data_IF_873483510601
#
_entry.id   IF_873483510601
#
_cell.length_a   1.000
_cell.length_b   1.000
_cell.length_c   1.000
_cell.angle_alpha   90.00
_cell.angle_beta   90.00
_cell.angle_gamma   90.00
#
_symmetry.space_group_name_H-M   'P 1'
#
loop_
_entity.id
_entity.type
_entity.pdbx_description
1 polymer ?
#
# COMPACT_ATOMS: atom_id res chain seq x y z
N UNK A 1 61.54 -14.02 -30.33
CA UNK A 1 61.46 -14.09 -32.04
C UNK A 1 59.68 -14.26 -32.03
N UNK A 2 59.21 -13.31 -33.09
CA UNK A 2 59.72 -12.04 -33.49
C UNK A 2 58.33 -10.68 -32.67
N UNK A 3 59.49 -9.49 -33.03
CA UNK A 3 58.89 -8.30 -32.53
C UNK A 3 58.46 -7.60 -33.86
N UNK A 4 57.76 -6.71 -34.41
CA UNK A 4 57.67 -5.04 -34.70
C UNK A 4 56.33 -4.28 -34.12
N UNK A 5 56.45 -3.09 -34.00
CA UNK A 5 55.49 -2.10 -33.46
C UNK A 5 54.65 -1.59 -34.38
N UNK A 6 53.96 -0.60 -34.12
CA UNK A 6 53.38 0.51 -34.49
C UNK A 6 52.37 1.29 -33.89
N UNK A 7 52.24 2.15 -32.62
CA UNK A 7 52.39 3.58 -32.63
C UNK A 7 51.16 4.15 -33.36
N UNK A 8 50.57 4.69 -32.46
CA UNK A 8 49.22 6.36 -33.39
C UNK A 8 49.62 7.09 -31.73
N UNK A 9 50.09 8.38 -32.17
CA UNK A 9 50.29 9.24 -31.01
C UNK A 9 49.10 10.25 -31.45
N UNK A 10 48.59 10.65 -30.39
CA UNK A 10 47.80 11.65 -29.53
C UNK A 10 48.46 12.80 -29.60
N UNK A 11 48.60 13.62 -29.93
CA UNK A 11 48.32 15.49 -29.70
C UNK A 11 47.85 15.92 -28.97
N UNK A 12 48.13 16.44 -27.98
CA UNK A 12 47.17 16.98 -26.86
C UNK A 12 47.37 18.55 -27.22
N UNK A 13 46.59 19.47 -28.01
CA UNK A 13 46.53 20.84 -28.17
C UNK A 13 45.61 21.50 -26.69
N UNK A 14 46.94 22.24 -26.24
CA UNK A 14 46.33 23.02 -25.09
C UNK A 14 46.51 24.27 -25.65
N UNK A 15 45.35 25.05 -25.74
CA UNK A 15 44.71 26.53 -26.51
C UNK A 15 44.31 26.93 -24.82
N UNK A 16 45.35 27.85 -24.49
CA UNK A 16 45.12 28.90 -23.39
C UNK A 16 44.03 29.70 -23.80
N UNK A 17 42.77 30.78 -23.28
CA UNK A 17 42.35 31.90 -23.73
C UNK A 17 42.10 32.34 -21.99
N UNK A 18 43.06 33.34 -21.61
CA UNK A 18 42.72 34.32 -20.54
C UNK A 18 42.22 35.54 -21.13
N UNK A 19 40.75 36.19 -20.98
CA UNK A 19 40.18 37.44 -21.22
C UNK A 19 39.18 37.52 -20.02
N UNK A 20 39.81 38.34 -19.30
CA UNK A 20 38.85 38.44 -17.80
C UNK A 20 37.95 39.82 -17.90
N UNK A 21 36.71 40.18 -17.50
CA UNK A 21 35.80 41.45 -16.91
C UNK A 21 34.74 41.47 -16.80
N UNK A 22 34.08 40.82 -15.70
CA UNK A 22 32.83 41.73 -15.18
C UNK A 22 31.37 41.76 -16.35
N UNK A 23 30.21 40.92 -15.63
CA UNK A 23 29.26 41.83 -15.49
C UNK A 23 28.59 40.89 -14.43
N UNK A 24 27.94 41.76 -13.43
CA UNK A 24 27.01 41.35 -12.33
C UNK A 24 26.12 41.75 -12.63
N UNK A 25 25.41 40.31 -12.62
CA UNK A 25 23.22 40.63 -12.45
C UNK A 25 23.03 39.30 -12.43
N UNK A 26 21.99 39.29 -10.73
CA UNK A 26 21.14 38.09 -10.70
C UNK A 26 21.15 36.83 -10.72
N UNK A 27 21.03 36.01 -9.36
CA UNK A 27 20.51 34.77 -9.53
C UNK A 27 19.14 34.15 -9.92
N UNK A 28 19.10 33.73 -11.33
CA UNK A 28 17.62 33.24 -11.13
C UNK A 28 16.93 32.42 -10.03
N UNK A 29 16.00 33.12 -9.31
CA UNK A 29 15.66 32.68 -8.36
C UNK A 29 14.58 31.11 -9.14
N UNK A 30 15.23 30.03 -7.98
CA UNK A 30 14.65 28.68 -7.93
C UNK A 30 13.07 28.97 -7.64
N UNK A 31 11.99 28.42 -8.19
CA UNK A 31 10.59 28.53 -7.94
C UNK A 31 10.25 27.54 -6.44
N UNK A 32 9.93 28.78 -6.02
CA UNK A 32 9.83 28.74 -4.28
C UNK A 32 8.80 27.48 -3.69
N UNK A 33 10.57 26.82 -2.80
CA UNK A 33 9.67 25.30 -2.28
C UNK A 33 8.94 26.03 -1.20
N UNK A 34 8.95 27.15 -0.43
CA UNK A 34 7.94 27.39 0.33
C UNK A 34 6.23 27.44 -0.20
N UNK A 35 5.87 28.01 -1.08
CA UNK A 35 4.45 27.41 -1.61
C UNK A 35 3.99 26.15 -1.72
N UNK A 36 5.28 25.43 -2.16
CA UNK A 36 4.45 23.57 -1.97
C UNK A 36 4.07 23.48 -0.80
N UNK A 37 5.28 23.80 0.21
CA UNK A 37 5.07 23.01 1.76
C UNK A 37 3.54 23.87 2.33
N UNK A 38 3.09 24.69 2.28
CA UNK A 38 2.13 25.45 2.63
C UNK A 38 0.43 24.49 2.38
N UNK A 39 0.55 23.93 0.52
CA UNK A 39 -0.04 23.29 0.46
C UNK A 39 -0.95 22.48 0.77
N UNK A 40 0.56 21.43 1.89
CA UNK A 40 -0.16 20.44 2.33
C UNK A 40 -0.27 20.45 3.95
N UNK A 41 0.58 21.74 4.14
CA UNK A 41 0.63 21.91 5.70
C UNK A 41 -0.82 22.22 6.82
N UNK A 42 -2.36 22.23 6.19
CA UNK A 42 -3.32 22.78 6.69
C UNK A 42 -4.75 21.14 6.72
N UNK A 43 -5.07 20.98 7.48
CA UNK A 43 -5.98 19.83 7.93
C UNK A 43 -7.10 20.36 6.80
N UNK A 44 -7.94 19.66 6.18
CA UNK A 44 -9.47 19.99 5.77
C UNK A 44 -10.60 19.54 6.40
N UNK A 45 -11.64 19.68 6.51
CA UNK A 45 -12.81 19.38 6.64
C UNK A 45 -13.12 18.19 7.01
N UNK A 46 -13.20 17.30 7.82
CA UNK A 46 -13.76 15.70 7.76
C UNK A 46 -14.77 15.54 7.07
N UNK A 47 -14.87 14.27 6.60
CA UNK A 47 -16.19 13.82 6.08
C UNK A 47 -16.80 12.36 6.23
N UNK A 48 -17.20 12.25 6.45
CA UNK A 48 -17.87 10.74 6.71
C UNK A 48 -17.23 9.57 5.44
N UNK A 49 -17.05 8.10 6.37
CA UNK A 49 -16.90 7.57 5.18
C UNK A 49 -18.14 7.02 4.48
N UNK A 50 -18.16 6.68 2.67
CA UNK A 50 -18.46 6.56 1.73
C UNK A 50 -18.50 4.95 1.73
N UNK A 51 -19.45 4.35 0.93
CA UNK A 51 -18.97 3.19 0.84
C UNK A 51 -18.66 2.72 -1.06
N UNK A 52 -17.94 2.16 -0.99
CA UNK A 52 -17.68 1.89 -3.14
C UNK A 52 -18.61 1.47 -3.81
N UNK A 53 -19.22 1.68 -4.50
CA UNK A 53 -20.15 1.06 -5.53
C UNK A 53 -19.34 0.32 -6.82
N UNK A 54 -19.63 -1.14 -6.39
CA UNK A 54 -19.30 -1.92 -7.37
C UNK A 54 -20.39 -3.08 -7.50
N UNK A 55 -20.33 -2.79 -9.25
CA UNK A 55 -21.48 -3.43 -10.18
C UNK A 55 -20.66 -4.56 -11.24
N UNK A 56 -20.64 -5.36 -11.29
CA UNK A 56 -20.65 -6.65 -12.61
C UNK A 56 -21.28 -6.59 -13.43
N UNK A 57 -20.96 -6.64 -14.57
CA UNK A 57 -21.36 -6.96 -15.70
C UNK A 57 -20.54 -8.13 -16.69
N UNK A 58 -20.93 -9.68 -16.56
CA UNK A 58 -20.38 -10.04 -17.32
C UNK A 58 -18.44 -9.95 -16.99
N UNK A 59 -17.84 -9.85 -18.03
CA UNK A 59 -16.14 -9.42 -17.38
C UNK A 59 -15.84 -8.05 -17.31
N UNK A 60 -16.74 -7.39 -17.38
CA UNK A 60 -16.93 -6.09 -16.85
C UNK A 60 -17.33 -5.61 -15.41
N UNK A 61 -16.47 -4.97 -14.08
CA UNK A 61 -16.35 -4.15 -13.52
C UNK A 61 -16.47 -3.25 -12.81
N UNK A 62 -17.67 -2.11 -12.52
CA UNK A 62 -17.85 -1.05 -12.91
C UNK A 62 -17.10 -0.62 -10.92
N UNK A 63 -16.63 0.48 -10.69
CA UNK A 63 -15.80 0.69 -9.61
C UNK A 63 -15.74 1.85 -9.32
N UNK A 64 -16.66 2.28 -7.79
CA UNK A 64 -16.94 3.77 -7.83
C UNK A 64 -16.73 4.05 -6.26
N UNK A 65 -15.25 5.15 -6.59
CA UNK A 65 -14.95 5.57 -5.16
C UNK A 65 -14.86 6.78 -4.96
N UNK A 66 -14.84 7.69 -3.84
CA UNK A 66 -14.49 8.63 -3.79
C UNK A 66 -12.58 8.97 -3.55
N UNK A 67 -12.46 10.18 -3.64
CA UNK A 67 -11.35 10.87 -2.73
C UNK A 67 -11.75 11.64 -1.94
N UNK A 68 -11.25 11.86 -0.60
CA UNK A 68 -12.16 12.86 0.48
C UNK A 68 -11.22 12.83 2.03
N UNK A 69 -11.06 13.58 2.68
CA UNK A 69 -10.45 13.95 3.95
C UNK A 69 -11.26 13.19 4.70
N UNK A 70 -10.70 12.49 5.74
CA UNK A 70 -11.43 12.03 6.81
C UNK A 70 -10.51 12.11 8.28
N UNK A 71 -11.14 12.41 9.03
CA UNK A 71 -10.41 12.45 10.32
C UNK A 71 -9.93 10.59 10.86
N UNK A 72 -9.42 9.98 11.05
CA UNK A 72 -9.03 8.48 11.66
C UNK A 72 -7.91 8.74 13.11
N UNK A 73 -8.82 7.64 14.08
CA UNK A 73 -7.65 7.34 15.13
C UNK A 73 -6.78 6.24 14.45
N UNK A 74 -5.44 6.82 14.36
CA UNK A 74 -4.33 5.87 14.27
C UNK A 74 -3.79 5.36 15.29
N UNK A 75 -4.00 5.68 16.61
CA UNK A 75 -3.51 4.96 17.62
C UNK A 75 -4.94 6.01 18.61
N UNK A 76 -4.97 5.15 19.78
CA UNK A 76 -5.60 5.80 20.80
C UNK A 76 -5.29 7.59 21.43
N UNK A 77 -6.60 8.06 21.14
CA UNK A 77 -6.25 9.35 21.24
C UNK A 77 -5.37 10.13 20.53
N UNK A 78 -5.11 9.81 19.15
CA UNK A 78 -4.24 10.63 18.05
C UNK A 78 -5.22 10.33 16.86
N UNK A 79 -5.74 11.73 16.55
CA UNK A 79 -6.71 11.68 15.24
C UNK A 79 -5.83 12.25 14.16
N UNK A 80 -5.24 11.95 13.03
CA UNK A 80 -5.18 12.24 11.56
C UNK A 80 -5.91 12.58 10.97
N UNK A 81 -5.51 13.74 9.97
CA UNK A 81 -6.47 14.17 8.81
C UNK A 81 -6.52 13.42 7.67
N UNK A 82 -6.45 12.17 7.91
CA UNK A 82 -6.44 11.45 6.35
C UNK A 82 -6.65 11.57 5.24
N UNK A 83 -5.79 11.83 4.31
CA UNK A 83 -6.18 11.83 3.02
C UNK A 83 -6.44 10.39 2.21
N UNK A 84 -7.62 10.37 2.10
CA UNK A 84 -8.36 9.04 1.69
C UNK A 84 -8.95 8.90 0.45
N UNK A 85 -9.02 6.94 0.53
CA UNK A 85 -9.90 6.34 -0.69
C UNK A 85 -11.69 6.37 0.14
N UNK A 86 -12.39 6.39 0.05
CA UNK A 86 -14.18 6.43 0.64
C UNK A 86 -13.70 6.70 2.24
N UNK A 87 -12.95 7.53 2.79
CA UNK A 87 -13.16 7.86 3.97
C UNK A 87 -12.51 6.81 5.15
N UNK A 88 -11.81 5.85 4.28
CA UNK A 88 -10.76 5.24 5.05
C UNK A 88 -9.25 5.01 4.48
N UNK A 89 -8.09 4.24 5.43
CA UNK A 89 -6.88 3.86 5.60
C UNK A 89 -6.48 2.94 5.98
N UNK A 90 -6.48 1.96 5.61
CA UNK A 90 -6.22 1.98 3.94
C UNK A 90 -7.27 1.76 3.28
N UNK A 91 -7.93 2.42 1.67
CA UNK A 91 -8.66 2.06 1.34
C UNK A 91 -9.95 0.83 1.51
N UNK A 92 -10.75 0.73 0.92
CA UNK A 92 -11.66 -0.61 0.53
C UNK A 92 -10.91 -1.19 -0.36
N UNK A 93 -10.90 -2.75 0.36
CA UNK A 93 -10.37 -3.48 -0.53
C UNK A 93 -11.09 -4.23 -1.94
N UNK A 94 -10.76 -3.40 -2.81
CA UNK A 94 -11.08 -4.28 -4.01
C UNK A 94 -10.65 -6.27 -4.43
N UNK A 95 -11.72 -6.79 -5.49
CA UNK A 95 -11.76 -8.03 -5.48
C UNK A 95 -12.19 -8.02 -6.77
N UNK A 96 -11.18 -8.44 -7.99
CA UNK A 96 -12.03 -8.94 -9.30
C UNK A 96 -10.97 -9.96 -9.80
N UNK A 97 -11.50 -10.68 -10.88
CA UNK A 97 -10.84 -11.79 -11.52
C UNK A 97 -10.02 -11.23 -12.39
N UNK A 98 -9.50 -12.50 -12.69
CA UNK A 98 -7.98 -12.42 -13.98
C UNK A 98 -8.77 -12.27 -15.22
N UNK A 99 -8.45 -11.91 -15.79
CA UNK A 99 -9.22 -11.08 -17.32
C UNK A 99 -10.16 -10.38 -17.21
N UNK A 100 -10.77 -9.65 -16.10
CA UNK A 100 -11.58 -8.43 -16.03
C UNK A 100 -11.15 -7.10 -16.47
N UNK A 101 -12.23 -6.40 -17.24
CA UNK A 101 -12.27 -5.07 -17.54
C UNK A 101 -12.75 -4.08 -16.47
N UNK A 102 -11.62 -3.51 -15.69
CA UNK A 102 -12.28 -2.58 -14.97
C UNK A 102 -12.52 -1.42 -15.41
N UNK A 103 -13.29 -0.65 -15.13
CA UNK A 103 -14.44 0.59 -15.59
C UNK A 103 -14.14 1.45 -14.08
N UNK A 104 -13.29 2.03 -13.75
CA UNK A 104 -13.15 2.24 -12.76
C UNK A 104 -13.47 4.17 -12.43
N UNK A 105 -13.96 4.79 -11.38
CA UNK A 105 -14.77 5.89 -11.08
C UNK A 105 -13.83 6.93 -10.20
N UNK A 106 -13.22 7.83 -10.31
CA UNK A 106 -12.72 8.39 -8.70
C UNK A 106 -13.83 9.69 -8.36
N UNK A 107 -14.59 10.23 -7.93
CA UNK A 107 -15.25 11.60 -7.97
C UNK A 107 -14.76 12.20 -6.30
N UNK A 108 -13.73 13.26 -7.07
CA UNK A 108 -13.05 14.03 -6.29
C UNK A 108 -13.34 14.54 -5.09
N UNK A 109 -14.15 14.16 -3.69
CA UNK A 109 -14.73 15.23 -2.82
C UNK A 109 -13.78 16.14 -1.83
N UNK A 110 -12.26 15.99 -1.92
CA UNK A 110 -11.39 17.35 -1.73
C UNK A 110 -11.63 18.00 -2.65
N UNK A 111 -11.68 19.51 -1.45
CA UNK A 111 -11.77 20.49 -2.09
C UNK A 111 -11.14 21.30 -2.46
N UNK A 112 -9.58 21.17 -1.87
CA UNK A 112 -8.30 21.47 -2.57
C UNK A 112 -7.27 20.86 -2.94
N UNK A 113 -7.38 19.68 -2.86
CA UNK A 113 -6.22 18.39 -3.36
C UNK A 113 -6.64 18.00 -4.70
N UNK A 114 -5.89 18.13 -5.89
CA UNK A 114 -6.17 17.01 -6.87
C UNK A 114 -6.25 15.61 -6.06
N UNK A 115 -6.83 13.99 -6.61
CA UNK A 115 -6.20 13.02 -6.36
C UNK A 115 -6.11 12.42 -8.01
N UNK A 116 -5.99 11.31 -8.20
CA UNK A 116 -5.80 10.26 -8.85
C UNK A 116 -5.56 8.60 -8.80
N UNK A 117 -5.70 7.57 -9.49
CA UNK A 117 -5.74 6.21 -8.75
C UNK A 117 -4.54 5.77 -9.64
N UNK A 118 -3.84 4.92 -9.17
CA UNK A 118 -2.89 3.76 -9.93
C UNK A 118 -3.05 2.47 -9.06
N UNK A 119 -3.53 1.43 -9.95
CA UNK A 119 -3.65 0.13 -9.64
C UNK A 119 -2.42 -0.88 -10.23
N UNK A 120 -1.59 -1.29 -9.04
CA UNK A 120 -0.12 -1.98 -9.70
C UNK A 120 -1.23 -3.31 -10.27
N UNK A 121 -2.49 -3.78 -9.96
CA UNK A 121 -3.44 -4.94 -11.23
C UNK A 121 -3.13 -4.85 -11.99
N UNK A 122 -2.96 -3.11 -12.82
CA UNK A 122 -3.60 -3.11 -14.23
C UNK A 122 -2.45 -2.59 -15.43
N UNK A 123 -2.69 -2.94 -16.34
CA UNK A 123 -1.77 -2.20 -18.01
C UNK A 123 -2.31 -1.59 -18.43
N UNK A 124 -2.03 -0.21 -17.95
CA UNK A 124 -2.12 1.32 -18.50
C UNK A 124 -1.13 2.20 -18.90
N UNK A 125 -1.55 2.77 -19.57
CA UNK A 125 -0.97 4.34 -20.11
C UNK A 125 -1.13 5.46 -18.43
N UNK A 126 0.24 5.68 -17.43
CA UNK A 126 0.05 6.32 -16.75
C UNK A 126 -0.18 7.95 -16.91
N UNK A 127 0.24 8.28 -17.82
CA UNK A 127 -0.23 10.22 -18.38
C UNK A 127 -1.24 9.84 -18.67
N UNK A 128 -1.97 8.99 -18.71
CA UNK A 128 -3.82 8.83 -19.54
C UNK A 128 -4.45 8.45 -18.64
N UNK A 129 -3.92 7.73 -18.04
CA UNK A 129 -5.27 7.00 -17.03
C UNK A 129 -5.43 6.84 -15.70
N UNK A 130 -3.53 7.14 -15.44
CA UNK A 130 -3.72 7.85 -13.78
C UNK A 130 -3.60 9.04 -13.55
N UNK A 131 -3.76 10.00 -14.48
CA UNK A 131 -3.88 11.70 -14.32
C UNK A 131 -5.37 11.72 -13.09
N UNK A 132 -4.46 12.93 -12.75
CA UNK A 132 -5.49 13.40 -11.48
C UNK A 132 -6.70 14.12 -12.12
N UNK A 133 -7.78 14.19 -10.85
CA UNK A 133 -9.05 14.16 -11.12
C UNK A 133 -9.27 15.53 -10.28
N UNK A 134 -9.86 16.37 -10.21
CA UNK A 134 -9.39 17.92 -10.17
C UNK A 134 -10.51 17.89 -8.58
N UNK A 135 -10.45 18.97 -7.66
CA UNK A 135 -11.26 18.98 -6.94
C UNK A 135 -12.98 19.52 -7.46
N UNK A 136 -13.44 18.48 -6.66
CA UNK A 136 -15.09 18.29 -7.43
C UNK A 136 -15.92 18.06 -8.36
N UNK A 137 -14.19 17.21 -8.96
CA UNK A 137 -14.72 16.65 -10.37
C UNK A 137 -14.94 14.99 -10.16
N UNK A 138 -15.53 14.66 -11.44
CA UNK A 138 -15.34 13.09 -11.38
C UNK A 138 -14.46 12.70 -12.75
N UNK A 139 -13.50 11.20 -12.73
CA UNK A 139 -12.98 11.07 -13.55
C UNK A 139 -12.85 9.48 -14.58
N UNK A 140 -13.50 8.86 -15.08
CA UNK A 140 -13.80 7.27 -15.74
C UNK A 140 -12.59 6.88 -16.34
N UNK A 141 -11.71 5.79 -15.84
CA UNK A 141 -10.64 5.08 -16.35
C UNK A 141 -10.93 3.83 -16.96
N UNK A 142 -10.51 3.37 -17.90
CA UNK A 142 -10.86 1.58 -17.71
C UNK A 142 -9.58 0.45 -18.31
N UNK A 143 -9.26 0.17 -17.74
CA UNK A 143 -7.94 -1.23 -18.32
C UNK A 143 -8.42 -2.53 -17.87
N UNK A 144 -7.27 -3.37 -18.58
CA UNK A 144 -7.46 -4.65 -17.98
C UNK A 144 -7.04 -5.21 -16.77
N UNK A 145 -7.34 -6.33 -16.34
CA UNK A 145 -6.57 -6.72 -14.84
C UNK A 145 -6.41 -8.13 -14.98
N UNK A 146 -5.02 -8.79 -15.57
CA UNK A 146 -5.08 -9.60 -16.36
C UNK A 146 -3.62 -10.43 -15.79
N UNK A 147 -3.38 -9.74 -14.80
CA UNK A 147 -2.15 -10.87 -14.19
C UNK A 147 -2.99 -11.21 -12.44
N UNK A 148 -3.18 -12.61 -11.96
CA UNK A 148 -3.32 -12.78 -10.46
C UNK A 148 -2.52 -11.85 -10.00
N UNK A 149 -3.62 -11.83 -8.51
CA UNK A 149 -2.06 -11.61 -6.98
C UNK A 149 -2.78 -10.65 -6.21
N UNK A 150 -2.40 -10.31 -5.36
CA UNK A 150 -2.36 -9.18 -4.48
C UNK A 150 -1.51 -7.37 -4.76
N UNK A 151 -2.39 -7.01 -5.08
CA UNK A 151 -1.77 -5.51 -5.39
C UNK A 151 -1.82 -4.51 -4.67
N UNK A 152 -1.13 -3.71 -4.58
CA UNK A 152 -1.26 -2.22 -3.88
C UNK A 152 -2.55 -1.23 -4.88
N UNK A 153 -3.53 -0.64 -4.64
CA UNK A 153 -3.37 0.22 -4.94
C UNK A 153 -3.32 1.57 -4.19
N UNK A 154 -2.96 3.03 -5.07
CA UNK A 154 -2.81 4.07 -4.88
C UNK A 154 -3.03 5.63 -5.21
N UNK A 155 -2.88 6.72 -5.03
CA UNK A 155 -3.00 7.64 -5.41
C UNK A 155 -1.97 7.99 -6.01
N UNK A 156 -1.90 8.51 -7.43
CA UNK A 156 -0.57 8.82 -8.08
C UNK A 156 -0.20 9.83 -8.34
N UNK A 157 -0.94 11.33 -7.82
CA UNK A 157 -0.85 12.63 -7.86
C UNK A 157 0.37 12.85 -7.61
N UNK A 158 0.85 13.89 -7.59
CA UNK A 158 2.49 14.37 -7.66
C UNK A 158 2.16 15.54 -5.97
N UNK A 159 3.47 15.68 -4.99
CA UNK A 159 4.22 14.67 -4.91
C UNK A 159 3.41 13.17 -4.26
N UNK A 160 3.62 12.17 -4.69
CA UNK A 160 3.42 10.74 -4.70
C UNK A 160 3.50 10.52 -3.47
N UNK A 161 4.90 10.67 -2.85
CA UNK A 161 4.61 10.38 -1.39
C UNK A 161 3.93 10.95 -0.60
N UNK A 162 3.72 12.21 -0.29
CA UNK A 162 2.57 13.04 0.23
C UNK A 162 1.49 12.13 0.14
N UNK A 163 1.07 11.83 -0.71
CA UNK A 163 -0.73 11.10 -1.01
C UNK A 163 -0.66 9.78 -0.31
N UNK A 164 0.67 9.19 -0.82
CA UNK A 164 0.35 7.59 0.41
C UNK A 164 0.94 7.57 1.86
N UNK A 165 1.43 8.39 2.12
CA UNK A 165 1.79 8.96 3.46
C UNK A 165 0.39 9.49 4.33
N UNK A 166 -0.46 10.51 3.91
CA UNK A 166 -1.28 10.94 3.89
C UNK A 166 -2.46 10.07 4.25
N UNK A 167 -2.42 8.77 3.46
CA UNK A 167 -3.28 7.55 3.77
C UNK A 167 -3.87 7.46 2.55
N UNK A 168 -3.40 7.33 1.37
CA UNK A 168 -4.26 7.11 0.20
C UNK A 168 -3.67 5.76 -0.41
N UNK A 169 -3.48 4.78 -0.16
CA UNK A 169 -3.65 3.40 -0.16
C UNK A 169 -4.39 2.57 0.10
N UNK A 170 -4.55 1.04 -0.62
CA UNK A 170 -5.51 -0.20 -0.48
C UNK A 170 -4.76 -1.49 -0.90
N UNK A 171 -5.56 -2.41 -1.20
CA UNK A 171 -5.22 -3.63 -2.14
C UNK A 171 -5.92 -3.86 -2.73
N UNK A 172 -5.79 -4.22 -3.81
CA UNK A 172 -6.72 -5.16 -5.06
C UNK A 172 -6.15 -6.15 -5.12
N UNK A 173 -7.13 -7.51 -5.35
CA UNK A 173 -6.82 -8.87 -5.10
C UNK A 173 -7.49 -8.81 -6.53
N UNK A 174 -6.49 -9.95 -7.52
CA UNK A 174 -6.92 -9.99 -8.91
C UNK A 174 -6.71 -11.79 -8.79
N UNK A 175 -8.30 -12.52 -8.38
CA UNK A 175 -8.18 -13.54 -8.30
C UNK A 175 -8.00 -14.32 -9.54
N UNK A 176 -7.01 -15.36 -9.57
CA UNK A 176 -6.69 -16.37 -10.45
C UNK A 176 -7.65 -17.29 -11.41
N UNK A 177 -7.55 -16.82 -12.43
CA UNK A 177 -8.52 -17.55 -13.14
C UNK A 177 -9.31 -19.15 -12.80
N UNK A 178 -7.80 -20.07 -12.24
CA UNK A 178 -8.07 -21.44 -12.13
C UNK A 178 -7.92 -21.63 -10.71
N UNK A 179 -8.16 -20.96 -9.85
CA UNK A 179 -7.55 -21.07 -8.72
C UNK A 179 -5.82 -20.54 -7.90
N UNK A 180 -6.18 -21.19 -6.61
CA UNK A 180 -5.01 -21.55 -5.79
C UNK A 180 -5.03 -23.13 -6.02
N UNK A 181 -4.07 -23.90 -6.18
CA UNK A 181 -3.59 -25.35 -5.91
C UNK A 181 -4.53 -25.73 -4.40
N UNK A 182 -3.78 -25.06 -3.77
CA UNK A 182 -4.15 -25.40 -2.04
C UNK A 182 -5.63 -25.13 -2.16
N UNK A 183 -6.73 -24.31 -2.33
CA UNK A 183 -7.73 -23.70 -2.75
C UNK A 183 -9.20 -24.76 -1.49
N UNK A 184 -8.72 -25.80 -1.87
CA UNK A 184 -9.79 -27.19 -1.65
C UNK A 184 -9.28 -27.23 0.34
N UNK A 185 -7.64 -26.50 0.11
CA UNK A 185 -7.87 -26.70 1.85
C UNK A 185 -7.77 -25.62 2.72
N UNK A 186 -8.41 -24.88 2.06
CA UNK A 186 -8.46 -23.61 3.12
C UNK A 186 -9.64 -23.44 3.33
N UNK A 187 -9.94 -23.09 5.28
CA UNK A 187 -10.95 -23.44 5.93
C UNK A 187 -11.76 -22.10 6.15
N UNK A 188 -10.34 -20.58 6.30
CA UNK A 188 -10.67 -18.96 6.55
C UNK A 188 -9.81 -18.10 5.64
N UNK A 189 -10.01 -17.40 5.57
CA UNK A 189 -9.36 -16.12 4.33
C UNK A 189 -9.44 -14.68 5.36
N UNK A 190 -8.03 -14.32 5.39
CA UNK A 190 -8.05 -12.76 6.09
C UNK A 190 -7.40 -11.59 5.43
N UNK A 191 -8.00 -9.99 4.76
CA UNK A 191 -6.47 -9.54 4.69
C UNK A 191 -6.43 -8.87 5.26
N UNK A 192 -4.87 -7.92 5.52
CA UNK A 192 -3.73 -7.55 5.97
C UNK A 192 -3.19 -6.59 5.26
N UNK A 193 -3.69 -5.32 5.72
CA UNK A 193 -2.30 -4.19 4.69
C UNK A 193 -1.54 -3.66 6.02
N UNK A 194 -0.20 -3.64 5.65
CA UNK A 194 0.66 -2.97 6.52
C UNK A 194 1.59 -1.83 6.00
N UNK A 195 1.08 -0.56 6.70
CA UNK A 195 1.61 0.83 6.27
C UNK A 195 2.35 1.30 7.39
N UNK A 196 2.49 2.88 6.99
CA UNK A 196 3.20 3.61 8.17
C UNK A 196 2.28 4.79 8.38
N UNK A 197 2.75 5.40 9.51
CA UNK A 197 2.14 6.60 9.97
C UNK A 197 3.25 7.65 10.55
N UNK A 198 3.18 8.97 9.89
CA UNK A 198 4.35 9.88 9.79
C UNK A 198 3.44 10.94 10.93
N UNK A 199 4.57 12.09 10.85
CA UNK A 199 4.21 13.65 11.28
C UNK A 199 2.95 13.87 10.46
N UNK A 200 2.21 14.39 11.13
CA UNK A 200 0.85 14.93 9.98
C UNK A 200 1.18 15.88 9.23
N UNK A 201 0.86 15.56 7.69
CA UNK A 201 1.16 16.30 6.28
C UNK A 201 2.61 17.01 5.92
N UNK A 202 3.60 16.34 6.85
CA UNK A 202 5.14 16.61 7.07
C UNK A 202 5.89 16.27 6.15
N UNK A 203 6.02 16.73 4.74
CA UNK A 203 5.97 16.08 3.77
C UNK A 203 8.23 15.91 3.97
N UNK A 204 8.62 16.91 5.08
CA UNK A 204 9.93 16.55 5.41
C UNK A 204 10.17 15.16 6.31
N UNK A 205 9.02 15.20 7.10
CA UNK A 205 9.23 14.19 7.85
C UNK A 205 8.74 12.32 7.10
N UNK A 206 7.88 12.34 6.03
CA UNK A 206 8.12 11.65 5.41
C UNK A 206 8.88 11.13 4.09
N UNK A 207 10.43 11.77 4.24
CA UNK A 207 11.43 11.58 3.48
C UNK A 207 12.68 11.27 4.55
N UNK A 208 12.36 11.92 5.38
CA UNK A 208 13.88 12.23 6.74
C UNK A 208 14.00 11.20 7.82
N UNK A 209 12.61 11.21 8.11
CA UNK A 209 12.24 10.20 9.81
C UNK A 209 12.24 9.31 9.72
N UNK A 210 12.26 8.34 10.76
CA UNK A 210 11.30 7.03 10.94
C UNK A 210 9.85 7.82 11.33
N UNK A 211 9.16 6.57 10.47
CA UNK A 211 7.32 6.36 10.93
C UNK A 211 7.85 6.18 12.83
N UNK A 212 5.95 7.37 12.91
CA UNK A 212 5.79 7.70 13.95
C UNK A 212 5.66 6.15 14.55
N UNK A 213 4.08 5.51 13.32
CA UNK A 213 3.45 4.10 13.36
C UNK A 213 3.05 3.49 12.77
N UNK A 214 3.75 2.19 12.95
CA UNK A 214 3.42 0.94 11.90
C UNK A 214 2.53 0.55 12.22
N UNK A 215 1.44 -0.14 11.36
CA UNK A 215 0.41 -0.71 11.51
C UNK A 215 -0.12 -1.59 10.41
N UNK A 216 -1.34 -2.51 11.25
CA UNK A 216 -1.97 -3.18 9.91
C UNK A 216 -3.65 -3.04 9.98
N UNK A 217 -3.80 -2.47 8.81
CA UNK A 217 -5.13 -2.33 8.65
C UNK A 217 -5.53 -0.94 9.50
N UNK A 218 -4.70 0.07 9.23
CA UNK A 218 -4.40 1.55 9.41
C UNK A 218 -4.42 2.32 11.09
N UNK A 219 -4.90 1.32 12.08
CA UNK A 219 -4.32 1.79 13.46
C UNK A 219 -3.68 0.80 14.30
N UNK A 220 -2.98 1.06 15.68
CA UNK A 220 -2.38 0.31 16.44
C UNK A 220 -3.39 -0.54 17.40
N UNK A 221 -4.27 -0.30 17.49
CA UNK A 221 -5.08 -1.54 18.11
C UNK A 221 -6.86 -2.36 18.04
N UNK A 222 -6.66 -1.63 16.47
CA UNK A 222 -8.35 -3.03 16.56
C UNK A 222 -8.00 -3.97 16.31
N UNK A 223 -7.13 -4.76 15.69
CA UNK A 223 -6.60 -5.90 15.58
C UNK A 223 -6.08 -6.73 16.57
N UNK A 224 -5.73 -6.06 17.94
CA UNK A 224 -5.57 -6.65 19.14
C UNK A 224 -6.82 -6.77 20.01
N UNK A 225 -7.68 -5.59 19.91
CA UNK A 225 -9.29 -5.77 20.90
C UNK A 225 -9.96 -6.54 20.17
N UNK A 226 -10.18 -6.35 19.05
CA UNK A 226 -10.77 -7.11 17.97
C UNK A 226 -10.12 -8.39 17.23
N UNK A 227 -9.55 -9.18 18.02
CA UNK A 227 -8.72 -10.14 17.15
C UNK A 227 -9.78 -10.62 15.60
N UNK A 228 -8.76 -11.68 14.52
CA UNK A 228 -9.12 -12.31 13.70
C UNK A 228 -9.55 -13.51 14.71
N UNK A 229 -10.66 -14.43 14.06
CA UNK A 229 -10.71 -15.82 14.52
C UNK A 229 -10.37 -16.93 14.09
N UNK A 230 -9.92 -18.23 14.49
CA UNK A 230 -9.55 -19.81 13.40
C UNK A 230 -9.92 -20.51 14.31
N UNK A 231 -10.39 -21.50 14.00
CA UNK A 231 -10.29 -22.99 14.89
C UNK A 231 -9.80 -23.80 15.32
N UNK A 232 -9.00 -24.11 16.17
CA UNK A 232 -7.78 -25.10 16.19
C UNK A 232 -8.17 -26.08 14.98
N UNK A 233 -6.57 -26.30 14.37
CA UNK A 233 -6.79 -27.65 12.82
C UNK A 233 -7.22 -26.69 11.86
N UNK A 234 -7.67 -25.09 11.36
CA UNK A 234 -8.28 -24.51 10.66
C UNK A 234 -6.77 -24.35 9.46
N UNK A 235 -6.75 -24.23 8.32
CA UNK A 235 -5.89 -23.83 7.63
C UNK A 235 -6.34 -22.45 7.23
N UNK A 236 -5.49 -21.77 7.93
CA UNK A 236 -5.91 -20.17 7.23
C UNK A 236 -4.88 -19.60 6.17
N UNK A 237 -5.85 -18.77 5.19
CA UNK A 237 -5.24 -17.76 4.23
C UNK A 237 -5.16 -15.91 4.67
N UNK A 238 -4.07 -15.56 4.50
CA UNK A 238 -4.08 -14.27 4.52
C UNK A 238 -3.42 -13.61 3.25
N UNK A 239 -4.42 -12.91 2.53
CA UNK A 239 -3.76 -11.86 1.51
C UNK A 239 -3.47 -10.79 2.19
N UNK A 240 -1.88 -10.59 2.08
CA UNK A 240 -1.02 -9.49 2.51
C UNK A 240 -0.75 -8.55 1.92
N UNK A 241 -0.36 -7.52 1.85
CA UNK A 241 0.03 -6.12 1.55
C UNK A 241 1.30 -5.31 2.45
N UNK A 242 2.43 -5.09 1.80
CA UNK A 242 2.91 -3.80 2.73
C UNK A 242 2.92 -2.51 1.87
N UNK A 243 2.21 -1.55 2.13
CA UNK A 243 1.81 -0.52 1.56
C UNK A 243 2.67 0.36 1.38
N UNK A 244 3.22 0.08 2.48
CA UNK A 244 4.78 1.37 2.91
C UNK A 244 4.02 2.56 3.36
N UNK A 245 4.36 3.91 3.02
CA UNK A 245 5.59 4.33 1.77
C UNK A 245 6.57 3.94 1.73
N UNK A 246 7.31 3.78 3.04
CA UNK A 246 8.79 3.78 2.85
C UNK A 246 9.45 2.54 2.97
N UNK A 247 9.16 1.70 4.11
CA UNK A 247 9.33 0.58 4.97
C UNK A 247 9.10 -1.05 4.22
N UNK A 248 10.06 -1.71 4.39
CA UNK A 248 9.92 -3.15 3.91
C UNK A 248 9.12 -4.20 5.21
N UNK A 249 8.47 -4.99 4.60
CA UNK A 249 7.92 -6.27 5.93
C UNK A 249 8.73 -7.22 5.95
N UNK A 250 8.70 -7.81 7.25
CA UNK A 250 9.54 -9.09 7.68
C UNK A 250 8.27 -9.66 7.99
N UNK A 251 7.23 -9.89 7.04
CA UNK A 251 6.02 -10.89 7.87
C UNK A 251 6.11 -12.20 8.25
N UNK A 252 5.11 -11.89 9.51
CA UNK A 252 5.61 -13.76 10.50
C UNK A 252 4.37 -13.55 11.29
N UNK A 253 3.72 -15.02 11.25
CA UNK A 253 2.65 -15.76 12.15
C UNK A 253 3.13 -15.95 13.42
N UNK A 254 3.57 -15.90 14.56
CA UNK A 254 3.84 -16.21 15.76
C UNK A 254 3.72 -17.81 16.29
N UNK A 255 4.27 -18.74 16.20
CA UNK A 255 3.54 -20.22 16.62
C UNK A 255 3.15 -21.11 15.30
N UNK A 256 3.32 -20.76 14.42
CA UNK A 256 3.21 -21.43 13.29
C UNK A 256 4.20 -20.84 11.90
N UNK A 257 4.45 -21.92 10.81
CA UNK A 257 5.14 -21.98 9.95
C UNK A 257 4.13 -22.13 8.88
N UNK A 258 4.84 -21.17 7.62
CA UNK A 258 3.78 -20.33 6.14
C UNK A 258 3.68 -22.05 5.64
N UNK A 259 3.12 -22.60 5.62
CA UNK A 259 2.71 -23.97 4.32
C UNK A 259 2.79 -23.83 3.06
N UNK A 260 2.51 -22.42 2.81
CA UNK A 260 2.76 -21.98 1.29
C UNK A 260 2.36 -20.75 1.66
N UNK A 261 3.50 -19.65 0.67
CA UNK A 261 3.56 -18.11 0.21
C UNK A 261 3.45 -18.57 -1.26
N UNK A 262 2.97 -17.37 -1.64
CA UNK A 262 2.73 -17.00 -3.31
C UNK A 262 2.74 -15.52 -3.28
N UNK A 263 4.27 -15.38 -3.85
CA UNK A 263 4.86 -14.04 -4.32
C UNK A 263 3.81 -13.17 -4.92
N UNK A 264 3.62 -11.68 -4.39
CA UNK A 264 2.64 -11.07 -5.48
C UNK A 264 1.23 -12.13 -5.39
N UNK A 265 0.85 -13.10 -4.86
CA UNK A 265 0.02 -13.52 -4.74
C UNK A 265 -0.33 -14.32 -6.36
N UNK A 266 0.97 -14.51 -6.85
CA UNK A 266 0.53 -15.25 -8.31
C UNK A 266 0.89 -16.51 -8.15
N UNK A 267 -0.07 -17.56 -8.40
CA UNK A 267 -0.04 -19.02 -8.25
C UNK A 267 1.32 -19.50 -8.86
N UNK A 268 1.77 -18.96 -9.65
CA UNK A 268 3.05 -19.67 -10.14
C UNK A 268 4.56 -19.51 -8.81
N UNK A 269 4.57 -18.13 -8.13
CA UNK A 269 5.41 -18.10 -7.34
C UNK A 269 5.08 -18.82 -5.90
N UNK A 270 5.51 -19.86 -6.38
CA UNK A 270 4.95 -20.87 -4.64
C UNK A 270 6.12 -21.19 -3.95
N UNK A 271 6.37 -20.54 -2.63
CA UNK A 271 7.25 -21.79 -2.03
C UNK A 271 6.64 -21.70 -0.58
N UNK A 272 7.14 -22.86 -0.04
CA UNK A 272 7.39 -23.79 0.57
C UNK A 272 7.64 -23.54 2.45
N UNK A 273 7.02 -23.75 3.80
CA UNK A 273 7.89 -24.10 4.62
C UNK A 273 8.32 -22.87 5.56
N UNK A 274 7.99 -21.29 4.86
CA UNK A 274 8.25 -19.89 4.93
C UNK A 274 7.75 -19.64 6.56
N UNK A 275 9.08 -19.28 7.15
CA UNK A 275 8.64 -18.85 8.29
C UNK A 275 8.13 -16.85 8.56
N UNK A 276 9.21 -16.72 7.54
CA UNK A 276 9.16 -15.25 7.56
C UNK A 276 8.70 -14.48 6.57
N UNK A 277 7.93 -13.61 5.66
CA UNK A 277 7.62 -13.35 4.59
C UNK A 277 7.97 -12.19 3.99
N UNK A 278 9.63 -12.11 3.33
CA UNK A 278 9.64 -10.66 2.99
C UNK A 278 9.45 -9.78 2.16
N UNK A 279 8.52 -8.43 2.13
CA UNK A 279 7.55 -7.74 1.70
C UNK A 279 8.43 -6.93 0.87
N UNK A 280 8.75 -6.30 0.22
CA UNK A 280 8.81 -4.60 -0.33
C UNK A 280 7.73 -3.37 -0.23
N UNK A 281 7.83 -2.22 -0.01
CA UNK A 281 7.36 -1.85 -0.19
C UNK A 281 6.21 -1.46 -1.64
N UNK A 282 4.68 -1.67 -1.35
CA UNK A 282 4.21 -1.87 -2.83
C UNK A 282 3.82 -3.51 -2.68
N UNK A 283 4.39 -4.25 -1.82
CA UNK A 283 5.03 -5.74 -1.62
C UNK A 283 3.63 -6.37 -1.58
N UNK A 284 2.98 -7.68 -2.44
CA UNK A 284 2.00 -8.50 -1.97
C UNK A 284 2.76 -9.96 -1.83
N UNK A 285 1.71 -10.74 -0.77
CA UNK A 285 1.36 -12.09 -1.00
C UNK A 285 -0.08 -12.90 -0.79
N UNK A 286 0.21 -13.94 -1.17
CA UNK A 286 -0.74 -14.90 -0.20
C UNK A 286 -0.10 -15.74 0.61
N UNK A 287 -0.13 -16.26 1.52
CA UNK A 287 0.56 -16.85 2.60
C UNK A 287 -0.82 -17.95 3.54
N UNK A 288 -0.68 -18.89 3.28
CA UNK A 288 -1.19 -19.83 4.10
C UNK A 288 -0.28 -20.32 4.91
N UNK A 289 -0.93 -20.93 6.39
CA UNK A 289 -0.51 -21.74 7.93
C UNK A 289 -1.38 -22.46 8.42
N UNK A 290 -1.50 -23.26 8.93
CA UNK A 290 -2.45 -23.93 9.62
C UNK A 290 -1.91 -23.87 11.68
N UNK A 291 -3.25 -23.44 12.18
CA UNK A 291 -2.97 -23.14 13.65
C UNK A 291 -3.95 -24.37 13.90
N UNK A 292 -2.80 -25.51 14.85
CA UNK A 292 -2.60 -26.54 15.67
C UNK A 292 -3.63 -26.88 17.09
N UNK A 293 -3.39 -25.44 17.91
CA UNK A 293 -3.55 -25.94 19.22
C UNK A 293 -4.59 -24.10 19.28
N UNK A 294 -5.40 -24.12 20.63
CA UNK A 294 -6.13 -23.21 21.05
C UNK A 294 -5.49 -22.10 21.28
N UNK A 295 -5.14 -20.53 21.24
CA UNK A 295 -4.16 -19.76 22.27
C UNK A 295 -4.53 -18.44 20.78
N UNK A 296 -3.86 -17.46 21.74
CA UNK A 296 -3.54 -16.59 20.76
C UNK A 296 -2.35 -16.46 19.98
N UNK A 297 -2.48 -16.24 18.83
CA UNK A 297 -1.31 -15.90 17.65
C UNK A 297 -0.62 -14.66 17.26
N UNK A 298 -0.17 -13.55 18.04
CA UNK A 298 0.63 -12.51 17.08
C UNK A 298 1.28 -12.51 15.85
N UNK A 299 0.76 -12.06 14.85
CA UNK A 299 0.91 -11.45 13.65
C UNK A 299 1.48 -9.77 13.59
N UNK A 300 3.31 -10.29 13.04
CA UNK A 300 3.74 -8.92 13.24
C UNK A 300 4.37 -9.27 11.80
N UNK A 301 5.02 -8.04 11.88
CA UNK A 301 6.49 -7.93 11.08
C UNK A 301 7.24 -8.05 12.10
N UNK A 302 8.10 -8.87 11.34
CA UNK A 302 9.43 -9.42 12.52
C UNK A 302 10.63 -7.72 12.42
N UNK A 303 10.85 -6.82 12.15
CA UNK A 303 11.30 -5.62 12.60
C UNK A 303 10.41 -4.77 13.44
N UNK A 304 11.28 -5.27 15.05
CA UNK A 304 10.31 -5.13 16.39
C UNK A 304 10.39 -3.80 16.64
N UNK A 305 11.20 -2.74 16.02
CA UNK A 305 10.70 -1.52 16.05
C UNK A 305 9.71 -1.06 15.51
N UNK A 306 9.09 -1.78 14.57
CA UNK A 306 7.88 -1.50 14.07
C UNK A 306 6.96 -2.53 14.95
N UNK A 307 7.08 -3.02 15.42
CA UNK A 307 5.84 -3.76 16.02
C UNK A 307 5.84 -3.08 17.84
N UNK A 308 6.82 -2.49 18.18
CA UNK A 308 6.87 -1.36 19.33
C UNK A 308 5.63 -0.12 18.84
N UNK A 309 6.15 0.37 17.49
CA UNK A 309 5.09 1.54 16.98
C UNK A 309 3.67 1.20 16.15
N UNK A 310 3.29 -0.61 16.82
CA UNK A 310 1.73 -0.99 16.38
C UNK A 310 1.61 -1.65 15.80
N UNK A 311 2.71 -2.24 15.00
CA UNK A 311 2.34 -3.27 13.64
C UNK A 311 2.46 -4.77 14.50
N UNK A 312 1.01 -4.81 15.15
CA UNK A 312 0.90 -6.43 15.64
C UNK A 312 -0.35 -6.55 15.70
N UNK A 313 -0.71 -7.69 15.37
CA UNK A 313 -2.27 -7.93 15.11
C UNK A 313 -2.47 -9.59 16.04
N UNK A 314 -3.86 -9.83 16.21
CA UNK A 314 -3.91 -10.97 16.92
C UNK A 314 -5.56 -12.38 16.49
N UNK A 315 -4.24 -13.27 15.72
CA UNK A 315 -5.45 -14.43 15.22
C UNK A 315 -5.81 -14.91 16.72
N UNK A 316 -7.15 -14.92 16.97
CA UNK A 316 -7.68 -16.15 18.45
C UNK A 316 -7.98 -16.91 17.58
N UNK A 317 -7.41 -18.07 18.47
CA UNK A 317 -7.83 -20.10 17.92
C UNK A 317 -8.84 -20.30 18.83
N UNK A 318 -9.41 -20.64 18.76
CA UNK A 318 -10.93 -21.45 19.67
C UNK A 318 -10.92 -22.71 19.31
N UNK A 319 -11.71 -23.82 20.19
CA UNK A 319 -12.52 -24.60 20.14
C UNK A 319 -13.01 -24.66 18.86
N UNK A 320 -14.30 -23.49 19.03
CA UNK A 320 -15.34 -23.60 17.55
C UNK A 320 -14.83 -22.49 16.43
N UNK A 321 -13.81 -21.47 16.55
CA UNK A 321 -13.76 -20.54 15.56
C UNK A 321 -14.55 -19.32 16.26
N UNK A 322 -14.92 -19.28 17.01
CA UNK A 322 -16.13 -18.38 17.34
C UNK A 322 -15.61 -16.84 18.55
N UNK A 323 -15.79 -15.73 18.36
CA UNK A 323 -15.59 -14.86 19.39
C UNK A 323 -16.83 -15.60 20.74
N UNK A 324 -16.04 -15.82 21.79
CA UNK A 324 -16.75 -16.34 22.77
C UNK A 324 -17.02 -14.79 23.73
N UNK A 325 -16.73 -13.29 23.37
CA UNK A 325 -17.36 -12.27 23.88
C UNK A 325 -17.23 -12.23 25.21
N UNK A 326 -16.45 -11.70 25.58
CA UNK A 326 -16.71 -10.45 26.85
C UNK A 326 -17.24 -9.26 26.45
N UNK A 327 -18.34 -9.31 26.07
CA UNK A 327 -19.18 -8.25 25.64
C UNK A 327 -18.97 -7.53 24.44
N UNK A 328 -19.75 -7.86 23.63
CA UNK A 328 -20.04 -7.39 21.91
C UNK A 328 -20.31 -6.37 22.03
N UNK A 329 -19.78 -4.82 21.59
CA UNK A 329 -20.45 -3.45 21.19
C UNK A 329 -20.45 -4.20 19.66
N UNK A 330 -21.21 -3.74 18.71
CA UNK A 330 -21.33 -3.73 17.47
C UNK A 330 -20.81 -2.24 16.76
N UNK A 331 -19.84 -2.21 15.86
CA UNK A 331 -19.23 -1.42 15.44
C UNK A 331 -19.17 -1.63 13.90
#
# INVERSE_FOLDING_TARGET
>A
MFSFPNIYKYTLILTIFTAALSHCSSPSSAPNSQHKEEAFSSSAPSQPPVDPIIRREGHTVYIEMTAQVTDIEISKGVIYNAWTFNGTSPGPVLRVKEGDTIVFTLKNKDTRMNHSMDMHAVHASPSRKFIDVMPGEEGTFTYPATSPGVFMYHCGSKPTLAHIANGMYGMIIVEPKAGYPSDHLIDRSYTLVQSEWYKEHDYNSFLNEEPEYVVFNGNTYTLKEHPLFAKAGDTVRIYISNAGPNEVSSFHVVGTMMDRVYTDGNPRNIQYGIQTVMLPASGGAVVEFTVTEEGDYPIVTHQFKHVDKGASAVLRVTKDGKDHGGTTMSH
#
